data_IF_660525512537
#
_entry.id   IF_660525512537
#
_cell.length_a   1.000
_cell.length_b   1.000
_cell.length_c   1.000
_cell.angle_alpha   90.00
_cell.angle_beta   90.00
_cell.angle_gamma   90.00
#
_symmetry.space_group_name_H-M   'P 1'
#
loop_
_entity.id
_entity.type
_entity.pdbx_description
1 polymer ?
#
# COMPACT_ATOMS: atom_id res chain seq x y z
N UNK A 1 -2.14 -5.03 9.48
CA UNK A 1 -1.94 -3.52 9.01
C UNK A 1 -1.55 -4.18 7.53
N UNK A 2 -1.97 -3.76 6.41
CA UNK A 2 -2.03 -4.15 4.97
C UNK A 2 -0.39 -4.16 4.33
N UNK A 3 0.24 -4.79 3.14
CA UNK A 3 1.19 -4.82 2.70
C UNK A 3 0.51 -4.04 1.03
N UNK A 4 1.10 -3.05 0.57
CA UNK A 4 0.46 -2.47 -0.42
C UNK A 4 1.88 -2.42 -1.46
N UNK A 5 1.29 -2.31 -3.34
CA UNK A 5 2.55 -2.74 -4.14
C UNK A 5 1.85 -2.22 -5.42
N UNK A 6 2.48 -1.79 -6.06
CA UNK A 6 2.25 -1.08 -7.13
C UNK A 6 3.54 -0.93 -8.08
N UNK A 7 3.18 -1.32 -9.69
CA UNK A 7 4.33 -1.59 -10.44
C UNK A 7 4.18 -1.00 -11.94
N UNK A 8 4.83 -0.51 -12.26
CA UNK A 8 4.67 -0.27 -14.24
C UNK A 8 6.22 -0.24 -14.74
N UNK A 9 5.93 -1.08 -16.14
CA UNK A 9 7.17 -1.63 -16.29
C UNK A 9 6.76 -2.04 -18.12
N UNK A 10 7.81 -1.83 -18.93
CA UNK A 10 7.55 -2.59 -20.31
C UNK A 10 7.27 -4.23 -20.21
N UNK A 11 7.26 -4.60 -19.61
CA UNK A 11 6.87 -6.23 -19.26
C UNK A 11 5.57 -6.75 -18.53
N UNK A 12 5.57 -7.75 -18.27
CA UNK A 12 4.65 -8.17 -17.12
C UNK A 12 4.90 -8.38 -15.72
N UNK A 13 4.02 -7.61 -15.51
CA UNK A 13 3.79 -7.10 -13.97
C UNK A 13 3.71 -7.99 -12.88
N UNK A 14 3.09 -9.39 -13.67
CA UNK A 14 2.12 -9.76 -12.13
C UNK A 14 3.50 -10.73 -11.52
N UNK A 15 4.41 -11.28 -12.28
CA UNK A 15 5.32 -12.04 -11.30
C UNK A 15 6.13 -11.15 -10.38
N UNK A 16 6.12 -10.23 -11.07
CA UNK A 16 7.07 -9.16 -9.64
C UNK A 16 6.70 -8.16 -8.58
N UNK A 17 5.24 -8.34 -8.83
CA UNK A 17 3.86 -8.17 -7.72
C UNK A 17 3.48 -9.22 -6.53
N UNK A 18 3.54 -10.57 -7.32
CA UNK A 18 3.49 -11.78 -6.60
C UNK A 18 5.06 -12.18 -5.39
N UNK A 19 6.24 -11.66 -6.39
CA UNK A 19 6.83 -11.90 -5.47
C UNK A 19 7.21 -10.51 -4.37
N UNK A 20 7.17 -9.35 -4.91
CA UNK A 20 6.91 -8.47 -3.82
C UNK A 20 5.67 -8.82 -2.81
N UNK A 21 4.68 -9.43 -2.93
CA UNK A 21 3.84 -9.40 -1.51
C UNK A 21 4.04 -10.41 -1.22
N UNK A 22 4.92 -11.45 -1.55
CA UNK A 22 5.49 -12.57 -0.73
C UNK A 22 6.87 -11.82 -0.39
N UNK A 23 7.66 -11.16 -0.18
CA UNK A 23 8.37 -10.33 0.57
C UNK A 23 7.41 -9.56 1.63
N UNK A 24 6.41 -9.24 1.46
CA UNK A 24 5.62 -8.64 2.48
C UNK A 24 4.61 -9.14 2.99
N UNK A 25 4.64 -10.43 2.78
CA UNK A 25 3.81 -11.37 3.51
C UNK A 25 2.95 -11.29 5.14
N UNK A 26 4.62 -11.01 5.86
CA UNK A 26 4.23 -10.67 7.33
C UNK A 26 3.19 -9.29 7.32
N UNK A 27 3.06 -8.44 6.90
CA UNK A 27 1.98 -7.49 6.81
C UNK A 27 0.76 -7.77 6.81
N UNK A 28 0.21 -8.71 6.14
CA UNK A 28 -1.04 -9.52 6.15
C UNK A 28 -1.21 -11.16 5.36
N UNK A 29 -1.91 -12.05 6.44
CA UNK A 29 -1.98 -12.73 6.43
C UNK A 29 -3.45 -13.73 5.99
N UNK A 30 -4.27 -12.44 5.96
CA UNK A 30 -5.84 -13.11 5.74
C UNK A 30 -6.38 -13.14 4.62
N UNK A 31 -5.85 -12.54 3.62
CA UNK A 31 -6.11 -12.29 2.11
C UNK A 31 -4.95 -11.60 1.09
N UNK A 32 -4.87 -11.91 -0.16
CA UNK A 32 -3.94 -11.84 -1.26
C UNK A 32 -4.88 -11.36 -2.09
N UNK A 33 -4.36 -10.11 -3.33
CA UNK A 33 -5.23 -9.80 -4.17
C UNK A 33 -3.74 -9.06 -5.17
N UNK A 34 -4.47 -9.34 -6.35
CA UNK A 34 -3.40 -8.90 -7.70
C UNK A 34 -4.40 -7.88 -8.74
N UNK A 35 -4.34 -7.06 -9.13
CA UNK A 35 -5.04 -6.36 -10.36
C UNK A 35 -3.56 -5.61 -11.16
N UNK A 36 -3.76 -5.81 -12.52
CA UNK A 36 -3.19 -5.83 -13.21
C UNK A 36 -3.94 -5.25 -14.62
N UNK A 37 -3.25 -4.52 -15.47
CA UNK A 37 -3.68 -3.79 -16.63
C UNK A 37 -3.20 -4.19 -18.10
N UNK A 38 -4.29 -4.19 -18.82
CA UNK A 38 -3.48 -4.91 -20.31
C UNK A 38 -3.99 -4.18 -21.32
N UNK A 39 -3.28 -3.18 -21.80
CA UNK A 39 -3.88 -2.04 -22.30
C UNK A 39 -5.16 -0.88 -21.64
N UNK A 40 -6.48 -1.80 -22.63
CA UNK A 40 -7.74 -1.21 -21.18
C UNK A 40 -8.30 -2.09 -20.66
N UNK A 41 -7.91 -3.42 -20.80
CA UNK A 41 -8.07 -4.50 -19.71
C UNK A 41 -7.75 -4.92 -18.35
N UNK A 42 -8.40 -4.62 -17.39
CA UNK A 42 -8.85 -4.98 -16.35
C UNK A 42 -8.54 -6.42 -16.08
N UNK A 43 -7.76 -7.01 -15.36
CA UNK A 43 -7.68 -8.42 -14.69
C UNK A 43 -6.90 -8.50 -12.96
N UNK A 44 -8.25 -9.04 -12.56
CA UNK A 44 -8.00 -8.90 -11.04
C UNK A 44 -8.17 -10.71 -10.73
N UNK A 45 -7.20 -11.17 -9.43
CA UNK A 45 -7.27 -12.30 -8.53
C UNK A 45 -7.18 -11.66 -7.22
N UNK A 46 -8.54 -12.39 -6.60
CA UNK A 46 -8.14 -11.84 -5.09
C UNK A 46 -8.91 -12.82 -4.16
N UNK A 47 -8.26 -13.54 -2.92
CA UNK A 47 -8.80 -14.25 -1.80
C UNK A 47 -8.72 -14.69 -0.75
N UNK A 48 -9.00 -14.75 0.24
CA UNK A 48 -8.85 -15.47 1.60
C UNK A 48 -7.45 -15.95 1.34
N UNK A 49 -6.71 -16.28 2.55
CA UNK A 49 -4.95 -16.67 2.56
C UNK A 49 -3.95 -16.29 1.75
N UNK A 50 -2.90 -17.16 2.38
CA UNK A 50 -1.86 -16.48 1.96
C UNK A 50 -1.67 -16.63 0.31
N UNK A 51 0.02 -15.97 -0.15
CA UNK A 51 0.26 -15.32 -1.45
C UNK A 51 0.59 -16.64 -2.58
N UNK A 52 0.78 -17.42 -2.18
CA UNK A 52 0.90 -18.83 -2.46
C UNK A 52 -0.13 -19.58 -2.67
N UNK A 53 -1.47 -19.33 -1.82
CA UNK A 53 -2.65 -20.31 -1.69
C UNK A 53 -3.71 -19.31 -2.71
N UNK A 54 -3.61 -18.42 -3.06
CA UNK A 54 -4.28 -17.56 -3.26
C UNK A 54 -4.15 -17.51 -5.63
N UNK A 55 -2.44 -17.53 -5.12
CA UNK A 55 -1.85 -17.73 -6.74
C UNK A 55 -1.55 -19.07 -7.16
N UNK A 56 -1.62 -19.48 -8.41
CA UNK A 56 -1.07 -20.25 -8.85
C UNK A 56 -0.99 -20.05 -10.21
N UNK A 57 -0.21 -20.83 -11.23
CA UNK A 57 0.71 -20.73 -12.30
C UNK A 57 -0.35 -20.62 -13.40
N UNK A 58 -2.08 -21.01 -12.84
CA UNK A 58 -3.32 -20.67 -14.41
C UNK A 58 -3.72 -19.50 -13.68
N UNK A 59 -3.48 -18.77 -12.69
CA UNK A 59 -4.14 -17.40 -12.55
C UNK A 59 -3.12 -16.28 -12.56
N UNK A 60 -2.03 -16.73 -12.99
CA UNK A 60 -0.67 -15.87 -13.26
C UNK A 60 -0.67 -15.23 -14.32
N UNK A 61 -0.77 -16.48 -15.55
CA UNK A 61 -0.85 -16.73 -16.64
C UNK A 61 -2.05 -15.59 -17.16
N UNK A 62 -3.33 -15.45 -15.95
CA UNK A 62 -4.46 -14.52 -16.34
C UNK A 62 -4.54 -13.14 -16.12
N UNK A 63 -3.67 -13.00 -14.81
CA UNK A 63 -3.18 -11.71 -14.70
C UNK A 63 -2.08 -10.56 -15.85
N UNK A 64 -2.36 -10.41 -17.07
CA UNK A 64 -1.53 -9.95 -17.97
C UNK A 64 -1.66 -8.27 -17.65
N UNK A 65 -0.21 -8.07 -18.43
CA UNK A 65 -0.10 -6.39 -18.34
C UNK A 65 1.29 -5.93 -17.78
N UNK A 66 1.23 -4.54 -18.38
CA UNK A 66 2.35 -3.98 -17.98
C UNK A 66 2.05 -2.72 -16.84
N UNK A 67 1.19 -2.64 -15.98
CA UNK A 67 0.95 -2.08 -14.58
C UNK A 67 0.07 -2.84 -13.93
N UNK A 68 0.24 -2.85 -12.91
CA UNK A 68 -0.40 -3.36 -11.83
C UNK A 68 -0.05 -3.22 -10.33
N UNK A 69 -1.23 -3.83 -9.57
CA UNK A 69 -1.41 -3.12 -7.88
C UNK A 69 -1.42 -4.51 -7.16
N UNK A 70 -0.92 -4.88 -6.09
CA UNK A 70 -0.94 -5.55 -5.18
C UNK A 70 -1.36 -5.38 -3.85
N UNK A 71 -1.81 -6.01 -2.76
CA UNK A 71 -2.40 -6.04 -2.15
C UNK A 71 -2.78 -7.01 -0.91
N UNK A 72 -1.48 -6.63 0.58
CA UNK A 72 -1.94 -8.01 1.35
C UNK A 72 -2.81 -7.52 2.58
N UNK A 73 -4.24 -8.47 3.18
CA UNK A 73 -4.85 -7.55 4.10
C UNK A 73 -4.47 -8.38 5.44
N UNK A 74 -4.13 -7.31 6.32
CA UNK A 74 -4.67 -7.61 7.51
C UNK A 74 -5.42 -7.36 8.59
N UNK A 75 -6.37 -8.40 9.03
CA UNK A 75 -7.58 -8.46 9.80
C UNK A 75 -7.63 -7.30 10.71
N UNK A 76 -8.87 -6.66 10.35
CA UNK A 76 -9.16 -5.31 11.76
C UNK A 76 -10.07 -5.64 12.12
N UNK A 77 -10.25 -5.16 13.40
CA UNK A 77 -11.49 -5.55 13.56
C UNK A 77 -13.33 -6.00 12.69
N UNK A 78 -13.42 -6.50 12.78
CA UNK A 78 -14.36 -7.13 11.29
C UNK A 78 -14.40 -8.83 10.80
N UNK A 79 -15.98 -8.79 9.59
CA UNK A 79 -15.89 -10.17 9.58
C UNK A 79 -14.98 -10.49 8.38
N UNK A 80 -14.39 -11.68 8.47
CA UNK A 80 -13.65 -12.49 7.42
C UNK A 80 -14.14 -13.08 6.13
N UNK A 81 -14.51 -11.13 5.35
CA UNK A 81 -15.37 -11.62 4.22
C UNK A 81 -14.27 -11.39 3.47
N UNK A 82 -14.54 -12.36 1.93
CA UNK A 82 -13.78 -12.11 0.25
C UNK A 82 -13.91 -11.25 -0.12
N UNK A 83 -15.39 -10.06 0.19
CA UNK A 83 -15.77 -9.23 -0.14
C UNK A 83 -15.02 -8.22 0.34
N UNK A 84 -14.25 -7.70 1.55
CA UNK A 84 -13.31 -6.79 2.01
C UNK A 84 -11.68 -7.42 1.25
N UNK A 85 -11.53 -8.07 0.57
CA UNK A 85 -10.15 -8.07 0.25
C UNK A 85 -10.13 -7.55 -1.13
N UNK A 86 -8.82 -6.50 -1.02
CA UNK A 86 -8.17 -5.45 -1.89
C UNK A 86 -7.19 -6.10 -2.86
N UNK A 87 -6.98 -5.97 -3.90
CA UNK A 87 -7.29 -4.39 -4.71
C UNK A 87 -9.67 -4.53 -4.59
N UNK A 88 -9.48 -3.30 -4.57
CA UNK A 88 -11.01 -3.07 -4.84
C UNK A 88 -11.47 -2.59 -6.29
N UNK A 89 -12.44 -2.01 -6.83
CA UNK A 89 -12.30 -1.96 -8.44
C UNK A 89 -14.07 -1.20 -8.27
N UNK A 90 -13.40 0.28 -8.77
CA UNK A 90 -15.06 0.81 -9.94
C UNK A 90 -14.47 1.08 -11.38
N UNK A 91 -15.59 0.79 -11.82
CA UNK A 91 -15.35 1.14 -13.59
C UNK A 91 -15.94 2.57 -14.33
N UNK A 92 -16.56 3.21 -12.92
CA UNK A 92 -16.26 4.80 -13.60
C UNK A 92 -15.79 5.93 -12.86
N UNK A 93 -15.21 6.47 -13.05
CA UNK A 93 -14.89 7.33 -14.66
C UNK A 93 -14.24 6.11 -15.74
N UNK A 94 -12.91 5.84 -14.88
CA UNK A 94 -11.77 5.49 -15.67
C UNK A 94 -11.89 4.27 -15.48
N UNK A 95 -12.46 3.25 -15.32
CA UNK A 95 -11.93 1.95 -14.24
C UNK A 95 -10.64 2.20 -13.60
N UNK A 96 -10.71 2.20 -12.44
CA UNK A 96 -10.06 2.43 -10.79
C UNK A 96 -9.83 1.77 -10.35
N UNK A 97 -8.93 1.07 -9.88
CA UNK A 97 -8.55 -0.02 -8.68
C UNK A 97 -7.82 0.60 -7.42
N UNK A 98 -7.46 0.05 -6.19
CA UNK A 98 -7.20 0.64 -5.03
C UNK A 98 -6.55 -0.19 -3.83
N UNK A 99 -5.37 -0.02 -3.89
CA UNK A 99 -4.76 -0.82 -2.59
C UNK A 99 -4.39 -0.17 -1.58
N UNK A 100 -4.86 0.05 -0.76
CA UNK A 100 -5.03 0.41 0.66
C UNK A 100 -4.83 -0.08 2.11
N UNK A 101 -3.31 0.76 2.77
CA UNK A 101 -2.87 0.24 4.29
C UNK A 101 -3.60 1.65 4.87
N UNK A 102 -4.34 1.27 5.46
CA UNK A 102 -4.97 2.58 6.51
C UNK A 102 -6.34 2.40 7.18
N UNK A 103 -6.92 3.36 7.71
CA UNK A 103 -8.32 3.47 8.31
C UNK A 103 -8.97 5.19 8.71
N UNK A 104 -9.99 4.92 7.87
CA UNK A 104 -10.44 6.37 7.80
C UNK A 104 -11.51 6.33 9.11
N UNK A 105 -11.12 7.65 9.91
CA UNK A 105 -11.82 8.37 10.58
C UNK A 105 -13.50 8.58 10.83
N UNK A 106 -13.69 9.16 9.22
CA UNK A 106 -14.88 9.74 8.91
C UNK A 106 -15.99 8.79 7.65
N UNK A 107 -15.36 7.64 7.58
CA UNK A 107 -16.31 6.87 6.62
C UNK A 107 -17.63 6.92 6.79
N UNK A 108 -18.53 6.78 7.84
CA UNK A 108 -19.40 7.16 7.89
C UNK A 108 -20.49 7.79 7.10
N UNK A 109 -19.73 9.47 7.25
CA UNK A 109 -19.65 11.34 7.10
C UNK A 109 -19.71 10.70 5.87
N UNK A 110 -18.75 10.36 4.94
CA UNK A 110 -18.68 10.04 3.43
C UNK A 110 -19.51 9.29 3.18
N UNK A 111 -19.25 8.16 3.38
CA UNK A 111 -20.48 7.14 3.25
C UNK A 111 -21.86 7.77 2.78
N UNK A 112 -22.46 8.25 3.85
CA UNK A 112 -23.65 9.04 3.52
C UNK A 112 -23.70 10.16 2.13
N UNK A 113 -22.41 11.15 2.33
CA UNK A 113 -22.70 12.14 0.74
C UNK A 113 -22.23 11.10 -0.45
N UNK A 114 -21.32 10.22 -0.40
CA UNK A 114 -21.40 9.61 -1.49
C UNK A 114 -22.72 9.15 -2.19
N UNK A 115 -23.24 8.65 -0.86
CA UNK A 115 -24.82 7.67 -1.50
C UNK A 115 -25.83 8.88 -1.61
N UNK A 116 -26.21 10.13 -0.80
CA UNK A 116 -27.11 11.26 -1.20
C UNK A 116 -26.85 11.80 -2.46
N UNK A 117 -25.79 12.15 -2.14
CA UNK A 117 -25.33 13.49 -2.84
C UNK A 117 -24.40 13.50 -4.58
N UNK A 118 -23.83 11.66 -4.02
CA UNK A 118 -22.67 11.76 -5.27
C UNK A 118 -23.16 10.50 -6.12
N UNK A 119 -24.28 10.17 -5.76
CA UNK A 119 -24.78 8.56 -6.45
C UNK A 119 -23.90 7.71 -6.76
N UNK A 120 -23.29 6.97 -5.61
CA UNK A 120 -22.35 6.35 -5.78
C UNK A 120 -22.83 5.53 -4.58
N UNK A 121 -22.81 3.89 -4.67
CA UNK A 121 -23.33 3.15 -3.93
C UNK A 121 -22.33 2.00 -3.65
N UNK A 122 -22.45 1.95 -2.61
CA UNK A 122 -21.11 1.43 -1.65
C UNK A 122 -21.56 -0.11 -1.80
N UNK A 123 -20.72 -1.23 -1.99
CA UNK A 123 -20.77 -3.00 -1.81
C UNK A 123 -20.65 -3.21 -0.44
N UNK A 124 -19.80 -2.64 -0.19
CA UNK A 124 -19.12 -2.85 1.38
C UNK A 124 -19.01 -1.94 2.61
N UNK A 125 -18.84 -2.45 3.43
CA UNK A 125 -18.61 -1.51 4.65
C UNK A 125 -17.30 -0.92 5.02
N UNK A 126 -16.40 -1.29 3.92
CA UNK A 126 -15.37 -1.34 3.81
C UNK A 126 -14.51 0.76 3.47
N UNK A 127 -13.56 1.14 4.21
CA UNK A 127 -13.18 2.57 3.96
C UNK A 127 -12.46 2.60 3.34
N UNK A 128 -12.03 1.63 2.20
CA UNK A 128 -11.33 1.74 1.40
C UNK A 128 -12.44 1.58 -0.07
N UNK A 129 -13.27 0.89 0.34
CA UNK A 129 -14.39 1.30 -0.78
C UNK A 129 -15.33 2.48 -1.00
N UNK A 130 -14.81 3.49 0.14
CA UNK A 130 -15.27 4.70 0.13
C UNK A 130 -14.26 5.41 -0.02
N UNK A 131 -12.79 5.49 -0.17
CA UNK A 131 -11.84 6.04 -0.31
C UNK A 131 -11.38 6.05 -1.73
N UNK A 132 -11.76 4.88 -2.57
CA UNK A 132 -12.41 4.43 -4.06
C UNK A 132 -12.56 5.41 -4.41
N UNK A 133 -14.29 5.72 -3.88
CA UNK A 133 -15.50 6.16 -4.38
C UNK A 133 -15.19 7.88 -4.28
N UNK A 134 -14.24 8.29 -3.52
CA UNK A 134 -14.06 9.87 -3.24
C UNK A 134 -13.57 9.82 -4.17
N UNK A 135 -11.96 9.43 -4.55
CA UNK A 135 -10.86 9.61 -5.61
C UNK A 135 -11.47 10.01 -6.44
N UNK A 136 -12.54 8.29 -7.23
CA UNK A 136 -12.96 8.37 -8.40
C UNK A 136 -14.11 9.67 -8.96
N UNK A 137 -15.13 10.25 -7.70
CA UNK A 137 -15.68 11.06 -7.98
C UNK A 137 -14.77 12.46 -8.10
N UNK A 138 -13.53 12.77 -7.27
CA UNK A 138 -12.52 13.92 -7.90
C UNK A 138 -12.25 13.86 -8.51
N UNK A 139 -11.90 12.89 -9.55
CA UNK A 139 -11.40 12.80 -10.73
C UNK A 139 -12.34 13.26 -11.55
N UNK A 140 -13.80 12.51 -12.12
CA UNK A 140 -15.00 12.76 -12.48
C UNK A 140 -15.00 13.98 -13.03
N UNK A 141 -14.79 14.94 -11.55
CA UNK A 141 -15.33 16.78 -11.29
C UNK A 141 -13.71 17.37 -12.31
N UNK A 142 -13.01 16.35 -12.74
CA UNK A 142 -11.76 17.03 -13.83
C UNK A 142 -12.64 17.14 -15.03
N UNK A 143 -13.21 16.35 -15.61
CA UNK A 143 -14.33 16.33 -17.02
C UNK A 143 -13.73 16.40 -17.46
N UNK A 144 -12.16 15.72 -17.41
CA UNK A 144 -10.87 15.21 -18.79
C UNK A 144 -11.68 14.19 -19.76
N UNK A 145 -11.13 14.28 -21.08
CA UNK A 145 -11.21 12.99 -21.97
C UNK A 145 -10.04 11.91 -21.89
N UNK A 146 -9.24 13.00 -21.22
CA UNK A 146 -7.91 12.36 -21.42
C UNK A 146 -7.09 12.97 -19.90
N UNK A 147 -6.73 12.36 -19.14
CA UNK A 147 -5.88 12.75 -17.60
C UNK A 147 -4.48 13.18 -17.88
N UNK A 148 -4.19 14.24 -17.73
CA UNK A 148 -2.52 14.42 -17.42
C UNK A 148 -2.40 14.34 -16.16
N UNK A 149 -1.23 14.47 -15.40
CA UNK A 149 -0.52 14.48 -14.15
C UNK A 149 -1.59 15.36 -13.22
N UNK A 150 -1.63 16.65 -14.03
CA UNK A 150 -2.54 17.65 -12.86
C UNK A 150 -3.88 17.29 -13.13
N UNK A 151 -4.62 16.77 -13.31
CA UNK A 151 -6.16 16.30 -12.63
C UNK A 151 -6.17 15.07 -12.03
N UNK A 152 -4.73 14.73 -12.07
CA UNK A 152 -4.47 13.41 -11.15
C UNK A 152 -3.99 14.01 -9.67
N UNK A 153 -3.29 14.91 -9.77
CA UNK A 153 -2.78 15.05 -8.63
C UNK A 153 -3.88 16.74 -8.22
N UNK A 154 -4.53 17.34 -8.84
CA UNK A 154 -5.87 18.00 -8.41
C UNK A 154 -7.10 16.90 -7.73
N UNK A 155 -7.35 15.74 -8.10
CA UNK A 155 -7.99 15.11 -7.52
C UNK A 155 -7.84 14.70 -6.25
N UNK A 156 -6.41 14.23 -6.33
CA UNK A 156 -5.43 13.72 -4.85
C UNK A 156 -5.69 15.07 -4.16
N UNK A 157 -5.68 16.13 -4.41
CA UNK A 157 -5.77 17.35 -3.39
C UNK A 157 -6.99 17.31 -3.14
N UNK A 158 -7.80 17.01 -3.72
CA UNK A 158 -9.17 17.26 -3.52
C UNK A 158 -9.99 16.04 -2.40
N UNK A 159 -9.21 15.09 -2.60
CA UNK A 159 -9.20 13.35 -2.13
C UNK A 159 -8.92 13.95 -0.38
N UNK A 160 -7.24 14.76 -0.52
CA UNK A 160 -7.55 15.25 0.73
C UNK A 160 -8.09 15.78 1.77
N UNK A 161 -8.95 16.80 1.16
CA UNK A 161 -10.09 17.53 1.78
C UNK A 161 -11.12 16.78 2.54
N UNK A 162 -11.19 15.59 1.56
CA UNK A 162 -12.54 15.05 2.09
C UNK A 162 -12.60 14.02 3.25
N UNK A 163 -11.07 13.29 3.36
CA UNK A 163 -10.90 12.04 3.83
C UNK A 163 -9.87 12.45 5.06
N UNK A 164 -10.40 12.05 6.28
CA UNK A 164 -9.62 11.97 7.50
C UNK A 164 -9.23 10.36 8.24
N UNK A 165 -8.23 10.98 8.38
CA UNK A 165 -7.33 9.07 8.65
C UNK A 165 -5.67 8.98 8.54
N UNK A 166 -5.35 7.70 8.95
CA UNK A 166 -3.94 7.24 8.40
C UNK A 166 -4.14 6.15 7.07
N UNK A 167 -3.55 6.72 6.03
CA UNK A 167 -4.03 5.70 4.97
C UNK A 167 -2.57 6.55 3.81
N UNK A 168 -1.88 4.82 3.69
CA UNK A 168 -1.03 5.11 2.26
C UNK A 168 -1.96 4.55 1.39
N UNK A 169 -1.85 4.63 0.45
CA UNK A 169 -3.04 4.16 -0.90
C UNK A 169 -2.04 4.01 -2.32
N UNK A 170 -2.49 3.08 -3.51
CA UNK A 170 -1.80 2.70 -4.37
C UNK A 170 -2.82 2.96 -5.15
N UNK A 171 -3.40 3.86 -5.94
CA UNK A 171 -4.51 3.55 -6.94
C UNK A 171 -3.70 3.24 -8.86
N UNK A 172 -4.55 2.70 -9.74
CA UNK A 172 -3.98 1.81 -10.84
C UNK A 172 -5.44 2.59 -11.63
N UNK A 173 -5.30 3.96 -13.01
CA UNK A 173 -6.05 4.08 -13.54
C UNK A 173 -6.13 3.49 -14.50
N UNK A 174 -6.69 2.49 -15.20
CA UNK A 174 -7.05 2.00 -16.43
C UNK A 174 -6.75 3.06 -17.85
N UNK A 175 -6.02 2.51 -18.41
CA UNK A 175 -4.85 2.91 -19.75
C UNK A 175 -4.15 4.20 -19.34
N UNK A 176 -4.18 4.79 -18.43
CA UNK A 176 -3.45 6.21 -17.21
C UNK A 176 -1.95 6.31 -16.81
N UNK A 177 -2.45 4.90 -15.33
CA UNK A 177 -1.24 4.95 -14.86
C UNK A 177 -1.43 4.42 -13.04
N UNK A 178 -0.34 4.36 -12.42
CA UNK A 178 -0.34 4.31 -10.79
C UNK A 178 0.01 5.43 -10.40
N UNK A 179 -1.21 5.89 -9.83
CA UNK A 179 -1.10 7.19 -8.21
C UNK A 179 -0.70 6.29 -7.28
N UNK A 180 0.15 6.40 -6.35
CA UNK A 180 0.44 6.75 -4.56
C UNK A 180 0.62 7.79 -4.42
N UNK A 181 -0.18 8.13 -2.63
CA UNK A 181 -0.24 8.82 -2.16
C UNK A 181 -0.20 8.55 -0.90
N UNK A 182 0.87 9.01 0.51
CA UNK A 182 -0.06 9.48 2.10
C UNK A 182 -0.71 10.34 2.58
N UNK A 183 -0.92 10.08 3.87
CA UNK A 183 -1.90 11.09 4.72
C UNK A 183 -0.58 11.95 4.86
N UNK A 184 -1.80 13.39 5.34
CA UNK A 184 -0.96 14.50 5.75
C UNK A 184 0.02 14.33 6.56
N UNK A 185 -0.17 13.12 7.67
CA UNK A 185 0.61 13.20 8.54
C UNK A 185 1.73 12.61 8.34
N UNK A 186 1.51 11.24 7.24
CA UNK A 186 2.16 10.61 6.98
C UNK A 186 2.63 9.28 8.11
N UNK A 187 1.66 8.94 8.38
CA UNK A 187 1.37 7.81 10.03
C UNK A 187 1.63 6.63 9.20
N UNK A 188 1.01 5.82 7.60
CA UNK A 188 1.73 4.81 7.14
C UNK A 188 2.77 4.88 6.05
N UNK A 189 3.91 4.31 5.80
CA UNK A 189 4.78 4.43 4.91
C UNK A 189 4.51 4.29 3.56
N UNK A 190 5.08 4.81 2.80
CA UNK A 190 5.04 4.78 1.17
C UNK A 190 6.43 5.02 0.77
N UNK A 191 7.29 3.86 0.05
CA UNK A 191 8.47 4.21 -0.52
C UNK A 191 8.11 3.65 -2.32
N UNK A 192 9.10 4.87 -2.76
CA UNK A 192 9.42 4.34 -4.42
C UNK A 192 10.81 3.96 -4.58
N UNK A 193 11.02 3.62 -5.87
CA UNK A 193 11.93 3.29 -6.46
C UNK A 193 11.87 2.90 -7.95
N UNK A 194 13.13 3.20 -8.66
CA UNK A 194 13.32 2.84 -9.98
C UNK A 194 14.62 1.59 -10.01
N UNK A 195 14.07 0.86 -11.25
CA UNK A 195 15.17 -0.35 -12.31
C UNK A 195 15.24 0.07 -13.55
N UNK A 196 16.72 0.32 -13.94
CA UNK A 196 16.97 0.57 -15.57
C UNK A 196 16.85 -0.70 -16.13
N UNK A 197 16.29 -0.99 -17.36
CA UNK A 197 15.89 -2.35 -18.09
C UNK A 197 17.08 -1.47 -19.50
N UNK A 198 18.01 -2.00 -19.88
CA UNK A 198 18.71 -1.53 -21.04
C UNK A 198 17.96 -1.58 -22.06
N UNK A 199 16.70 -2.44 -22.61
CA UNK A 199 16.07 -3.39 -23.72
C UNK A 199 15.13 -2.30 -23.41
N UNK A 200 14.31 -2.27 -22.53
CA UNK A 200 12.98 -1.84 -22.47
C UNK A 200 12.63 -0.39 -21.94
N UNK A 201 13.22 0.42 -20.81
CA UNK A 201 13.00 1.23 -20.26
C UNK A 201 12.95 1.26 -18.87
N UNK A 202 12.97 2.64 -17.85
CA UNK A 202 13.27 2.70 -16.63
C UNK A 202 11.74 1.13 -16.14
N UNK A 203 11.72 0.64 -15.30
CA UNK A 203 10.54 -0.25 -14.28
C UNK A 203 10.48 0.91 -13.14
N UNK A 204 9.56 1.00 -13.02
CA UNK A 204 9.10 1.62 -11.16
C UNK A 204 8.22 0.80 -10.24
N UNK A 205 8.47 0.71 -9.17
CA UNK A 205 7.86 0.82 -8.20
C UNK A 205 7.61 1.38 -6.89
N UNK A 206 6.34 1.37 -6.44
CA UNK A 206 5.92 1.94 -5.24
C UNK A 206 5.53 0.69 -4.41
N UNK A 207 6.01 0.60 -3.25
CA UNK A 207 5.72 -0.27 -2.02
C UNK A 207 5.54 0.14 -0.52
N UNK A 208 5.12 -0.86 0.39
CA UNK A 208 5.22 -0.28 2.03
C UNK A 208 6.23 0.03 2.41
N UNK A 209 6.99 -1.12 2.02
CA UNK A 209 8.71 -1.20 2.57
C UNK A 209 10.35 -1.40 1.89
N UNK A 210 11.37 -0.88 2.03
CA UNK A 210 11.98 -1.01 1.20
C UNK A 210 12.76 -1.96 0.32
N UNK A 211 12.52 -3.03 1.49
CA UNK A 211 13.22 -4.24 1.10
C UNK A 211 12.28 -4.88 0.10
N UNK A 212 11.07 -4.78 -0.21
CA UNK A 212 10.44 -5.11 -1.19
C UNK A 212 11.37 -4.78 -2.55
N UNK A 213 11.87 -3.53 -2.61
CA UNK A 213 12.56 -2.55 -3.70
C UNK A 213 14.11 -3.61 -3.56
N UNK A 214 14.74 -3.18 -2.55
CA UNK A 214 15.75 -3.79 -2.18
C UNK A 214 16.03 -5.29 -2.81
N UNK A 215 14.84 -6.37 -2.55
CA UNK A 215 14.98 -7.53 -3.14
C UNK A 215 14.93 -8.02 -4.09
N UNK A 216 14.49 -6.81 -5.26
CA UNK A 216 13.46 -7.29 -6.28
C UNK A 216 14.56 -6.12 -7.53
N UNK A 217 15.99 -5.67 -6.90
CA UNK A 217 17.04 -4.98 -7.83
C UNK A 217 16.01 -3.63 -8.26
N UNK A 218 15.47 -3.14 -7.14
CA UNK A 218 15.06 -1.37 -8.05
C UNK A 218 15.96 -0.51 -6.65
N UNK A 219 16.00 0.44 -7.62
CA UNK A 219 17.26 1.70 -6.72
C UNK A 219 16.52 2.31 -5.53
N UNK A 220 16.30 2.50 -4.41
CA UNK A 220 15.65 3.10 -3.57
C UNK A 220 15.54 4.33 -3.93
N UNK A 221 14.47 5.02 -4.58
CA UNK A 221 14.71 6.94 -4.53
C UNK A 221 14.27 7.42 -3.72
N UNK A 222 13.24 7.11 -3.17
CA UNK A 222 13.27 7.45 -1.55
C UNK A 222 11.64 7.00 -0.79
N UNK A 223 11.42 7.72 0.41
CA UNK A 223 9.48 8.11 0.46
C UNK A 223 8.98 8.60 0.09
N UNK A 224 7.50 8.58 0.11
CA UNK A 224 6.71 9.01 -0.57
C UNK A 224 6.24 10.25 1.16
N UNK A 225 6.55 11.28 0.58
CA UNK A 225 6.58 12.65 1.50
C UNK A 225 5.12 12.87 2.43
N UNK A 226 4.57 13.00 3.31
CA UNK A 226 3.05 13.39 4.02
C UNK A 226 2.78 14.01 3.42
N UNK A 227 1.23 13.82 2.66
CA UNK A 227 0.61 14.48 1.87
C UNK A 227 1.21 14.63 0.69
N UNK A 228 2.25 14.13 -0.02
CA UNK A 228 2.99 14.10 -1.41
C UNK A 228 2.00 12.59 -2.79
N UNK A 229 1.78 13.20 -3.57
CA UNK A 229 1.64 12.28 -4.24
C UNK A 229 2.60 12.10 -5.04
N UNK A 230 2.64 10.26 -5.76
CA UNK A 230 3.65 10.26 -7.06
C UNK A 230 2.79 9.64 -8.45
N UNK A 231 3.20 10.42 -9.58
CA UNK A 231 2.01 9.50 -10.59
C UNK A 231 3.02 8.62 -11.24
N UNK A 232 2.93 7.83 -12.18
CA UNK A 232 3.60 7.30 -12.71
C UNK A 232 2.73 6.68 -14.09
N UNK A 233 3.04 7.39 -15.06
CA UNK A 233 2.33 6.81 -16.10
C UNK A 233 2.77 5.58 -16.73
N UNK A 234 1.53 4.73 -17.83
CA UNK A 234 1.52 3.87 -18.52
C UNK A 234 3.29 3.76 -19.67
N UNK A 235 3.02 5.25 -19.80
CA UNK A 235 4.58 5.62 -20.59
C UNK A 235 6.07 5.08 -19.62
N UNK A 236 5.82 5.32 -18.65
CA UNK A 236 7.19 5.24 -17.70
C UNK A 236 7.56 6.58 -17.24
N UNK A 237 6.44 7.92 -17.34
CA UNK A 237 6.83 8.87 -16.71
C UNK A 237 6.59 8.82 -15.52
N UNK A 238 7.71 9.43 -14.54
CA UNK A 238 7.41 9.40 -13.12
C UNK A 238 7.21 11.38 -12.69
N UNK A 239 6.56 11.76 -11.82
CA UNK A 239 6.08 12.78 -11.41
C UNK A 239 5.37 12.58 -10.31
N UNK A 240 5.66 13.57 -9.35
CA UNK A 240 5.68 14.33 -7.77
C UNK A 240 4.92 15.39 -7.52
N UNK A 241 4.16 15.42 -6.29
CA UNK A 241 3.38 16.96 -6.40
C UNK A 241 2.98 16.91 -4.70
N UNK A 242 3.38 18.29 -4.06
CA UNK A 242 3.01 17.76 -2.56
C UNK A 242 1.61 18.54 -3.02
N UNK A 243 1.07 17.75 -2.11
CA UNK A 243 -0.53 17.83 -2.26
C UNK A 243 -1.35 18.60 -0.91
N UNK A 244 -0.49 18.76 0.11
CA UNK A 244 -1.09 19.47 0.44
C UNK A 244 0.18 20.16 1.37
N UNK A 245 -0.18 21.78 1.39
CA UNK A 245 0.32 23.07 1.82
C UNK A 245 1.18 23.05 3.31
N UNK A 246 0.83 22.16 4.62
CA UNK A 246 1.20 22.13 5.86
C UNK A 246 1.21 20.84 6.34
N UNK A 247 2.31 19.91 5.81
CA UNK A 247 2.23 18.33 6.02
C UNK A 247 2.95 18.49 7.28
N UNK A 248 2.39 17.56 8.60
CA UNK A 248 3.19 17.21 9.83
C UNK A 248 3.57 16.15 9.64
N UNK A 249 5.22 15.56 10.01
CA UNK A 249 5.37 14.50 9.90
C UNK A 249 5.17 13.79 11.37
N UNK A 250 4.23 12.68 11.47
CA UNK A 250 3.83 11.72 12.56
C UNK A 250 3.45 10.47 12.54
N UNK A 251 4.78 9.72 12.10
CA UNK A 251 4.74 8.34 11.70
C UNK A 251 4.43 7.14 13.10
N UNK A 252 3.93 6.43 12.51
CA UNK A 252 3.24 5.15 13.18
C UNK A 252 4.07 4.73 14.16
N UNK A 253 4.40 4.92 15.43
CA UNK A 253 5.59 4.51 15.96
C UNK A 253 5.70 2.17 15.81
N UNK A 254 4.39 1.80 15.75
CA UNK A 254 4.28 0.28 15.65
C UNK A 254 4.99 -0.41 14.22
N UNK A 255 5.12 0.25 13.60
CA UNK A 255 6.03 0.19 11.86
C UNK A 255 7.18 -0.05 12.35
N UNK A 256 7.89 0.86 13.52
CA UNK A 256 9.45 0.63 14.17
C UNK A 256 9.27 -0.47 15.00
N UNK A 257 8.48 -0.81 16.31
CA UNK A 257 8.66 -1.59 17.01
C UNK A 257 8.10 -3.17 16.33
N UNK A 258 7.13 -2.94 15.73
CA UNK A 258 6.25 -4.55 15.11
C UNK A 258 6.20 -4.87 13.90
N UNK A 259 6.28 -4.16 13.12
CA UNK A 259 5.39 -4.37 11.26
C UNK A 259 6.53 -4.83 10.78
N UNK A 260 7.30 -3.51 10.49
CA UNK A 260 8.15 -3.70 9.29
C UNK A 260 8.97 -4.72 9.78
N UNK A 261 9.99 -5.06 8.66
CA UNK A 261 10.60 -6.19 8.89
C UNK A 261 12.23 -5.46 9.10
N UNK A 262 13.26 -5.91 10.04
CA UNK A 262 14.44 -5.39 10.74
C UNK A 262 15.39 -4.58 9.95
N UNK A 263 14.70 -5.41 8.38
CA UNK A 263 16.02 -4.43 7.58
C UNK A 263 15.45 -3.64 6.65
N UNK A 264 13.98 -3.02 6.86
CA UNK A 264 13.51 -1.79 6.42
C UNK A 264 14.20 -0.88 6.42
N UNK A 265 14.28 0.34 6.13
CA UNK A 265 14.38 1.67 6.22
C UNK A 265 13.24 2.38 5.37
N UNK A 266 12.34 3.15 6.48
CA UNK A 266 11.42 3.81 6.56
C UNK A 266 11.69 5.27 6.52
N UNK A 267 10.97 6.70 6.38
CA UNK A 267 11.55 7.97 6.58
C UNK A 267 12.91 8.12 7.15
N UNK A 268 13.55 7.51 5.88
CA UNK A 268 15.21 7.34 6.52
C UNK A 268 15.72 6.77 7.84
N UNK A 269 14.88 6.29 8.09
CA UNK A 269 15.00 5.45 9.99
C UNK A 269 15.26 4.07 9.60
N UNK A 270 16.57 3.39 10.09
CA UNK A 270 16.52 2.00 10.36
C UNK A 270 15.87 1.02 10.82
N UNK A 271 14.80 0.36 10.79
CA UNK A 271 14.14 -0.24 12.05
C UNK A 271 14.89 -0.94 12.62
N UNK A 272 16.00 -1.68 12.24
CA UNK A 272 17.10 -2.41 13.43
C UNK A 272 17.45 -1.70 14.38
N UNK A 273 18.63 -0.08 13.78
CA UNK A 273 18.84 0.81 14.54
C UNK A 273 17.71 1.09 15.75
N UNK A 274 16.10 1.45 15.25
CA UNK A 274 15.79 2.10 15.87
C UNK A 274 15.16 0.83 17.04
N UNK A 275 14.87 0.13 16.91
CA UNK A 275 14.73 -1.19 17.89
C UNK A 275 15.73 -1.46 18.62
N UNK A 276 16.92 -1.45 18.43
CA UNK A 276 18.23 -1.58 19.19
C UNK A 276 18.20 -0.43 20.34
N UNK A 277 18.10 0.73 19.77
CA UNK A 277 17.62 1.83 20.68
C UNK A 277 17.04 1.77 21.99
N UNK A 278 15.95 1.68 21.26
CA UNK A 278 14.35 1.23 22.09
C UNK A 278 15.26 -0.28 23.29
N UNK A 279 15.19 -0.87 23.27
CA UNK A 279 16.22 -2.19 23.37
C UNK A 279 17.03 -1.80 24.92
N UNK A 280 17.99 -0.90 24.24
CA UNK A 280 18.72 0.15 24.99
C UNK A 280 17.96 0.80 26.18
N UNK A 281 17.30 1.86 25.99
CA UNK A 281 15.83 2.84 26.42
C UNK A 281 15.36 1.55 27.75
N UNK A 282 14.72 0.61 27.50
CA UNK A 282 14.47 -0.47 27.62
C UNK A 282 15.02 -0.77 29.05
N UNK A 283 16.27 -1.21 28.90
CA UNK A 283 17.14 -2.27 29.69
C UNK A 283 17.30 -1.07 30.52
N UNK A 284 17.45 0.50 30.04
CA UNK A 284 17.78 1.19 31.48
C UNK A 284 16.52 1.58 32.74
N UNK A 285 15.35 0.71 32.13
CA UNK A 285 13.90 0.99 33.38
C UNK A 285 14.06 0.21 33.70
N UNK A 286 14.39 -1.13 33.35
CA UNK A 286 14.12 -2.71 33.93
C UNK A 286 15.18 -3.19 34.69
N UNK A 287 14.82 -3.02 36.33
CA UNK A 287 16.15 -3.38 36.95
C UNK A 287 15.91 -4.92 37.17
N UNK A 288 16.26 -5.56 36.19
CA UNK A 288 16.18 -7.24 36.33
C UNK A 288 17.24 -8.07 36.97
N UNK A 289 16.95 -8.69 37.85
CA UNK A 289 18.12 -9.76 38.36
C UNK A 289 18.48 -10.81 37.21
N UNK A 290 19.16 -10.57 35.94
CA UNK A 290 19.42 -11.47 35.02
C UNK A 290 19.37 -13.10 35.17
N UNK A 291 19.91 -13.27 36.74
CA UNK A 291 20.26 -14.82 36.97
C UNK A 291 19.01 -15.00 37.55
N UNK A 292 17.51 -14.88 37.98
CA UNK A 292 16.22 -15.15 38.18
C UNK A 292 15.68 -15.38 36.63
N UNK A 293 15.89 -14.45 35.74
CA UNK A 293 14.69 -14.78 34.43
C UNK A 293 15.57 -16.04 33.69
N UNK A 294 16.87 -15.86 33.80
CA UNK A 294 17.49 -16.84 33.35
C UNK A 294 17.50 -18.55 33.20
N UNK A 295 17.46 -18.60 34.65
CA UNK A 295 16.64 -19.92 35.27
C UNK A 295 15.28 -20.10 35.23
N UNK A 296 14.54 -19.03 35.17
CA UNK A 296 12.83 -19.52 35.09
C UNK A 296 12.79 -19.55 33.29
N UNK A 297 13.22 -19.07 32.70
CA UNK A 297 13.23 -19.22 31.55
C UNK A 297 13.98 -20.97 30.71
N UNK A 298 14.95 -21.57 31.54
CA UNK A 298 15.58 -22.59 31.41
C UNK A 298 14.29 -23.52 32.08
N UNK A 299 13.72 -22.87 33.09
CA UNK A 299 12.77 -24.40 33.74
C UNK A 299 11.53 -24.59 32.98
N UNK A 300 11.12 -23.23 32.46
CA UNK A 300 10.03 -23.70 31.45
C UNK A 300 10.30 -24.05 29.96
N UNK A 301 10.93 -23.98 29.30
CA UNK A 301 11.75 -24.38 28.12
C UNK A 301 12.56 -25.72 27.98
N UNK A 302 13.22 -26.66 29.31
CA UNK A 302 13.36 -27.97 29.02
C UNK A 302 12.27 -28.85 29.33
N UNK A 303 11.31 -29.72 29.10
CA UNK A 303 11.06 -30.78 29.75
C UNK A 303 11.59 -31.42 30.32
N UNK A 304 13.16 -31.87 30.22
CA UNK A 304 13.77 -32.91 30.28
C UNK A 304 15.31 -32.76 31.40
N UNK A 305 14.65 -32.54 32.68
CA UNK A 305 15.50 -31.73 33.89
C UNK A 305 14.87 -33.12 34.45
#
# INVERSE_FOLDING_TARGET
MCGVVGVVSKSEVSPMIYDALTILQHRGQDAAGIATCDHDKFHLRKQLGLVRDVFRDTHMITLRGSMGIGHLRYPTAGSQDRELAQPMYVNSPYGISISHNGNLTNKDEISEVLTDRNLRFLSTDSDSEVLLNVFAHELQKQGASSLTQKEIFQAVKATHKRVRGAYSVIFMINGVGIVGFRDPFGIRPLIFGSRQNDLLGPDYMIASESTVLDTLGFDVTGDVDPGEAIFISKEGEMYREACIENPIHTPCIFEYVYLARPDAVIDNISVHKSRMRMGEALAKKIRSEERRVGKECRSRWSPYH
#
